data_IF_353548962031
#
_entry.id   IF_353548962031
#
_cell.length_a   1.000
_cell.length_b   1.000
_cell.length_c   1.000
_cell.angle_alpha   90.00
_cell.angle_beta   90.00
_cell.angle_gamma   90.00
#
_symmetry.space_group_name_H-M   'P 1'
#
loop_
_entity.id
_entity.type
_entity.pdbx_description
1 polymer ?
#
# COMPACT_ATOMS: atom_id res chain seq x y z
N UNK A 1 -3.16 -23.47 -17.18
CA UNK A 1 -3.81 -23.89 -16.00
C UNK A 1 -4.52 -22.56 -15.76
N UNK A 2 -5.69 -22.28 -16.32
CA UNK A 2 -6.57 -21.11 -15.91
C UNK A 2 -6.91 -21.17 -14.32
N UNK A 3 -6.72 -20.64 -13.56
CA UNK A 3 -7.08 -20.57 -12.01
C UNK A 3 -8.55 -19.79 -12.01
N UNK A 4 -9.59 -20.90 -12.08
CA UNK A 4 -10.71 -19.75 -12.09
C UNK A 4 -11.59 -19.18 -10.74
N UNK A 5 -11.94 -18.04 -11.36
CA UNK A 5 -12.60 -17.14 -10.21
C UNK A 5 -13.45 -17.18 -9.14
N UNK A 6 -14.22 -18.55 -9.15
CA UNK A 6 -14.95 -19.10 -8.79
C UNK A 6 -14.06 -19.50 -7.44
N UNK A 7 -12.54 -20.42 -7.10
CA UNK A 7 -12.63 -20.35 -5.56
C UNK A 7 -11.84 -19.32 -4.63
N UNK A 8 -11.72 -18.14 -5.20
CA UNK A 8 -11.25 -17.07 -4.16
C UNK A 8 -12.07 -16.85 -3.21
N UNK A 9 -13.56 -17.00 -3.27
CA UNK A 9 -14.68 -16.10 -2.80
C UNK A 9 -14.86 -17.18 -1.68
N UNK A 10 -14.67 -18.56 -1.77
CA UNK A 10 -14.88 -19.47 -0.87
C UNK A 10 -13.48 -19.59 0.10
N UNK A 11 -12.49 -19.02 -0.35
CA UNK A 11 -11.15 -19.27 0.78
C UNK A 11 -10.99 -18.30 2.10
N UNK A 12 -11.45 -17.15 1.97
CA UNK A 12 -11.68 -15.76 2.67
C UNK A 12 -12.75 -15.93 3.54
N UNK A 13 -12.82 -16.64 4.57
CA UNK A 13 -13.84 -16.67 5.30
C UNK A 13 -13.37 -15.12 6.40
N UNK A 14 -14.68 -14.58 5.94
CA UNK A 14 -14.93 -13.31 6.62
C UNK A 14 -14.90 -13.34 8.01
N UNK A 15 -15.53 -14.61 8.74
CA UNK A 15 -15.57 -14.46 9.83
C UNK A 15 -13.87 -15.03 10.44
N UNK A 16 -13.33 -15.53 9.79
CA UNK A 16 -11.77 -15.66 10.14
C UNK A 16 -10.98 -14.40 10.41
N UNK A 17 -11.07 -13.58 9.46
CA UNK A 17 -10.51 -12.35 8.99
C UNK A 17 -10.89 -11.38 9.88
N UNK A 18 -12.06 -11.08 10.49
CA UNK A 18 -12.49 -10.62 11.34
C UNK A 18 -12.07 -10.25 12.83
N UNK A 19 -11.24 -11.94 13.22
CA UNK A 19 -11.40 -12.16 14.43
C UNK A 19 -9.96 -11.65 14.89
N UNK A 20 -8.81 -11.14 13.18
CA UNK A 20 -7.49 -10.58 13.61
C UNK A 20 -8.05 -9.72 13.80
N UNK A 21 -7.60 -8.58 14.40
CA UNK A 21 -7.45 -6.91 14.67
C UNK A 21 -6.87 -6.31 13.36
N UNK A 22 -7.60 -6.12 12.48
CA UNK A 22 -7.11 -5.45 11.11
C UNK A 22 -6.88 -4.20 11.17
N UNK A 23 -5.49 -3.44 10.97
CA UNK A 23 -5.60 -1.72 10.86
C UNK A 23 -6.45 -1.55 9.80
N UNK A 24 -6.46 0.09 9.89
CA UNK A 24 -7.43 0.57 9.71
C UNK A 24 -6.08 0.73 8.23
N UNK A 25 -6.49 0.18 6.87
CA UNK A 25 -5.19 0.11 5.83
C UNK A 25 -5.27 0.91 5.10
N UNK A 26 -6.30 1.89 4.93
CA UNK A 26 -5.73 3.90 4.22
C UNK A 26 -4.55 3.76 5.08
N UNK A 27 -4.45 4.02 6.34
CA UNK A 27 -3.64 4.58 7.27
C UNK A 27 -2.03 4.00 7.48
N UNK A 28 -2.36 2.41 6.96
CA UNK A 28 -1.04 1.67 6.50
C UNK A 28 -0.25 2.06 5.63
N UNK A 29 1.17 2.26 5.67
CA UNK A 29 1.96 2.61 5.05
C UNK A 29 2.58 1.60 4.32
N UNK A 30 2.93 0.15 4.36
CA UNK A 30 3.17 -0.80 3.60
C UNK A 30 2.04 -0.74 2.87
N UNK A 31 0.74 -0.96 3.13
CA UNK A 31 -0.32 -0.84 2.24
C UNK A 31 -0.44 -0.23 1.20
N UNK A 32 -0.23 1.12 1.32
CA UNK A 32 -0.09 1.95 0.18
C UNK A 32 1.34 1.83 -0.76
N UNK A 33 2.35 1.25 -0.08
CA UNK A 33 3.60 0.87 -0.88
C UNK A 33 3.12 -0.41 -2.26
N UNK A 34 2.32 -1.52 -1.61
CA UNK A 34 1.80 -2.43 -2.52
C UNK A 34 0.76 -2.20 -3.39
N UNK A 35 -0.30 -1.29 -2.73
CA UNK A 35 -0.94 -0.93 -3.90
C UNK A 35 -0.71 0.04 -4.90
N UNK A 36 0.07 0.63 -4.64
CA UNK A 36 1.17 2.21 -5.92
C UNK A 36 1.54 1.13 -6.96
N UNK A 37 1.98 0.11 -6.59
CA UNK A 37 2.72 -0.62 -7.88
C UNK A 37 1.36 -1.48 -8.69
N UNK A 38 0.16 -1.52 -7.50
CA UNK A 38 -0.75 -2.96 -8.29
C UNK A 38 -2.06 -2.35 -8.32
N UNK A 39 -2.68 -0.78 -8.70
CA UNK A 39 -3.87 -0.49 -7.68
C UNK A 39 -4.64 -0.83 -9.39
N UNK A 40 -6.41 -1.51 -8.79
CA UNK A 40 -7.16 -1.62 -9.44
C UNK A 40 -8.11 -0.36 -9.24
N UNK A 41 -9.59 -0.57 -9.95
CA UNK A 41 -10.57 0.24 -9.79
C UNK A 41 -11.51 -0.15 -8.22
N UNK A 42 -11.24 -1.13 -8.21
CA UNK A 42 -12.32 -1.69 -7.03
C UNK A 42 -11.18 -1.28 -5.52
N UNK A 43 -10.11 -1.53 -5.71
CA UNK A 43 -9.03 -0.51 -4.59
C UNK A 43 -9.05 0.34 -4.87
N UNK A 44 -9.26 1.44 -5.63
CA UNK A 44 -9.71 3.02 -5.34
C UNK A 44 -11.17 3.32 -4.90
N UNK A 45 -11.73 2.64 -5.39
CA UNK A 45 -13.57 2.86 -4.59
C UNK A 45 -13.65 2.31 -3.35
N UNK A 46 -13.01 1.06 -2.97
CA UNK A 46 -12.99 0.76 -1.39
C UNK A 46 -12.05 1.53 -0.84
N UNK A 47 -10.96 1.83 -1.19
CA UNK A 47 -10.35 3.09 -0.27
C UNK A 47 -10.61 4.41 -0.34
N UNK A 48 -11.36 4.64 -1.37
CA UNK A 48 -11.90 6.26 -1.28
C UNK A 48 -13.50 6.37 -0.32
N UNK A 49 -14.12 4.97 -0.26
CA UNK A 49 -15.23 4.84 0.17
C UNK A 49 -14.55 4.61 1.66
N UNK A 50 -13.66 4.11 2.25
CA UNK A 50 -13.23 3.78 3.47
C UNK A 50 -12.98 5.42 3.94
N UNK A 51 -12.05 6.23 3.40
CA UNK A 51 -11.84 7.87 3.45
C UNK A 51 -12.71 8.47 3.86
N UNK A 52 -13.93 8.45 3.14
CA UNK A 52 -15.13 8.89 3.13
C UNK A 52 -15.46 9.15 4.48
N UNK A 53 -15.80 7.81 4.57
CA UNK A 53 -16.79 6.95 6.26
C UNK A 53 -15.52 7.83 7.46
N UNK A 54 -14.29 7.56 7.16
CA UNK A 54 -13.37 8.51 8.31
C UNK A 54 -13.47 9.45 8.39
N UNK A 55 -13.90 10.33 7.48
CA UNK A 55 -14.30 11.84 7.43
C UNK A 55 -15.39 12.57 7.81
N UNK A 56 -16.65 11.41 7.24
CA UNK A 56 -17.49 11.84 7.95
C UNK A 56 -17.51 12.02 9.55
N UNK A 57 -16.88 10.45 10.36
CA UNK A 57 -16.76 10.49 11.73
C UNK A 57 -16.18 11.48 12.38
N UNK A 58 -15.21 11.95 11.45
CA UNK A 58 -14.41 13.50 12.02
C UNK A 58 -15.65 15.02 12.14
N UNK A 59 -16.22 14.97 10.80
CA UNK A 59 -17.08 16.10 10.69
C UNK A 59 -18.14 15.77 12.15
N UNK A 60 -18.68 14.44 12.06
CA UNK A 60 -19.97 14.67 13.44
C UNK A 60 -19.45 14.78 14.52
N UNK A 61 -18.10 14.11 14.94
CA UNK A 61 -17.36 14.64 16.17
C UNK A 61 -17.19 16.17 16.30
N UNK A 62 -16.75 16.49 15.51
CA UNK A 62 -16.34 18.58 15.31
C UNK A 62 -17.78 19.22 15.59
N UNK A 63 -19.30 18.25 14.68
CA UNK A 63 -20.49 18.91 15.00
C UNK A 63 -21.02 18.83 16.53
N UNK A 64 -20.98 17.27 17.17
CA UNK A 64 -21.49 16.65 18.61
C UNK A 64 -20.76 17.93 19.29
N UNK A 65 -19.64 18.42 19.16
CA UNK A 65 -19.12 19.30 20.12
C UNK A 65 -19.23 20.54 20.08
N UNK A 66 -19.44 21.15 18.71
CA UNK A 66 -20.13 22.25 18.10
C UNK A 66 -21.85 22.77 18.91
N UNK A 67 -22.46 21.39 18.61
CA UNK A 67 -23.45 21.55 19.52
C UNK A 67 -23.53 21.41 20.69
N UNK A 68 -22.91 20.58 21.24
CA UNK A 68 -22.63 20.21 22.98
C UNK A 68 -22.40 22.16 23.73
N UNK A 69 -21.12 22.67 22.96
CA UNK A 69 -20.93 24.02 23.15
C UNK A 69 -22.45 25.11 23.56
N UNK A 70 -22.93 25.33 21.88
CA UNK A 70 -23.94 25.67 22.14
C UNK A 70 -25.32 26.11 22.88
N UNK A 71 -25.57 24.58 22.74
CA UNK A 71 -26.56 24.16 23.90
C UNK A 71 -25.88 24.59 25.25
N UNK A 72 -24.38 24.31 25.63
CA UNK A 72 -24.39 25.14 27.42
C UNK A 72 -24.31 26.35 27.35
N UNK A 73 -23.90 27.19 26.15
CA UNK A 73 -24.54 28.65 26.09
C UNK A 73 -26.16 29.17 26.14
N UNK A 74 -26.87 28.20 25.43
CA UNK A 74 -28.57 28.22 25.25
C UNK A 74 -28.51 28.15 27.18
N UNK A 75 -28.53 26.87 27.87
CA UNK A 75 -28.56 26.61 28.95
C UNK A 75 -27.91 27.98 30.09
N UNK A 76 -26.46 28.45 29.90
CA UNK A 76 -26.41 29.44 30.61
C UNK A 76 -27.49 31.44 30.94
N UNK A 77 -27.66 31.48 29.56
CA UNK A 77 -28.77 32.18 29.13
C UNK A 77 -29.85 31.88 29.78
N UNK A 78 -30.24 31.02 29.45
CA UNK A 78 -31.58 31.04 30.10
C UNK A 78 -31.70 31.11 31.72
N UNK A 79 -30.46 30.03 32.60
CA UNK A 79 -30.35 31.19 34.04
C UNK A 79 -30.38 31.96 34.30
N UNK A 80 -29.57 33.08 33.11
CA UNK A 80 -29.16 34.14 33.80
C UNK A 80 -30.81 34.85 33.64
N UNK A 81 -31.45 34.88 32.60
CA UNK A 81 -32.82 34.96 32.38
C UNK A 81 -34.00 34.74 33.20
N UNK A 82 -33.62 33.69 33.79
CA UNK A 82 -34.64 32.98 34.95
C UNK A 82 -34.02 33.69 36.37
N UNK A 83 -33.13 34.55 36.44
CA UNK A 83 -32.52 35.11 37.96
C UNK A 83 -33.25 36.93 37.18
N UNK A 84 -33.09 37.05 36.26
CA UNK A 84 -33.39 38.35 35.80
C UNK A 84 -35.20 38.46 36.25
N UNK A 85 -36.07 37.25 36.13
CA UNK A 85 -37.47 36.97 36.34
C UNK A 85 -37.58 37.62 37.90
N UNK A 86 -36.47 36.41 38.53
CA UNK A 86 -37.03 36.79 39.87
C UNK A 86 -36.70 38.84 40.86
N UNK A 87 -35.90 39.43 40.01
CA UNK A 87 -35.43 40.37 40.32
C UNK A 87 -36.21 41.41 39.78
N UNK A 88 -36.49 41.79 38.67
CA UNK A 88 -37.50 42.89 37.75
C UNK A 88 -38.77 42.76 38.11
N UNK A 89 -38.99 43.99 38.56
CA UNK A 89 -40.23 44.18 38.82
C UNK A 89 -40.78 45.32 37.58
N UNK A 90 -40.57 45.31 36.19
CA UNK A 90 -41.17 45.53 35.41
C UNK A 90 -42.25 44.81 34.77
N UNK A 91 -43.50 44.42 34.90
CA UNK A 91 -44.09 43.64 33.77
C UNK A 91 -44.05 43.14 32.08
N UNK A 92 -44.20 44.68 31.57
CA UNK A 92 -43.70 44.44 29.93
C UNK A 92 -41.70 44.17 29.86
N UNK A 93 -40.96 44.23 30.90
CA UNK A 93 -39.94 43.47 30.60
C UNK A 93 -40.16 42.00 31.51
N UNK A 94 -40.27 41.40 31.91
CA UNK A 94 -41.18 40.25 32.72
C UNK A 94 -41.24 39.22 31.07
N UNK A 95 -42.38 39.76 30.48
CA UNK A 95 -43.12 39.35 29.27
C UNK A 95 -41.88 38.81 28.56
N UNK A 96 -40.51 39.85 28.30
CA UNK A 96 -39.68 39.92 27.15
C UNK A 96 -39.01 38.77 27.57
N UNK A 97 -38.44 38.93 28.69
CA UNK A 97 -37.34 37.13 29.15
C UNK A 97 -38.23 36.63 29.08
N UNK A 98 -39.12 36.34 29.81
CA UNK A 98 -39.94 35.26 29.52
C UNK A 98 -40.26 33.96 28.03
N UNK A 99 -39.92 34.90 27.05
CA UNK A 99 -40.29 35.04 25.72
C UNK A 99 -38.91 34.71 25.09
N UNK A 100 -37.63 35.18 25.78
CA UNK A 100 -36.77 34.32 25.32
C UNK A 100 -36.59 33.25 26.11
N UNK A 101 -36.53 32.67 27.62
CA UNK A 101 -36.26 31.86 27.69
C UNK A 101 -36.74 30.42 27.12
N UNK A 102 -38.06 30.92 26.77
CA UNK A 102 -38.89 29.52 25.96
C UNK A 102 -38.78 29.57 24.08
N UNK A 103 -38.20 30.73 23.70
CA UNK A 103 -37.14 30.41 22.42
C UNK A 103 -36.03 29.82 22.74
N UNK A 104 -35.02 29.79 23.65
CA UNK A 104 -33.81 29.07 24.18
C UNK A 104 -34.24 27.93 24.42
N UNK A 105 -35.41 27.63 24.75
CA UNK A 105 -35.37 25.92 25.36
C UNK A 105 -36.33 24.94 23.77
N UNK A 106 -36.75 26.01 22.93
CA UNK A 106 -37.09 25.34 21.92
C UNK A 106 -36.00 25.22 20.81
N UNK A 107 -35.20 26.07 20.84
CA UNK A 107 -33.44 26.07 20.07
C UNK A 107 -32.83 24.89 21.10
N UNK A 108 -33.01 24.53 22.18
CA UNK A 108 -32.50 23.28 22.68
C UNK A 108 -32.79 22.23 22.60
N UNK A 109 -34.36 22.02 22.41
CA UNK A 109 -35.37 20.67 21.96
C UNK A 109 -34.70 20.73 20.75
N UNK A 110 -34.61 21.37 19.80
CA UNK A 110 -34.18 21.40 17.94
C UNK A 110 -32.63 19.91 18.17
N UNK A 111 -31.78 21.15 19.02
CA UNK A 111 -30.06 21.12 19.40
C UNK A 111 -29.96 19.22 19.85
N UNK A 112 -30.92 19.11 20.85
CA UNK A 112 -30.99 18.10 21.26
C UNK A 112 -31.29 16.57 20.63
N UNK A 113 -32.66 17.05 19.37
CA UNK A 113 -32.95 15.59 18.02
C UNK A 113 -32.00 15.81 17.54
N UNK A 114 -31.17 17.72 16.96
CA UNK A 114 -29.71 16.58 16.11
C UNK A 114 -28.85 16.03 16.62
N UNK A 115 -28.38 16.15 17.96
CA UNK A 115 -27.74 15.48 18.46
C UNK A 115 -27.60 13.55 19.32
N UNK A 116 -29.14 13.25 18.93
CA UNK A 116 -29.22 11.88 18.87
C UNK A 116 -29.09 11.44 17.38
N UNK A 117 -29.31 12.08 16.65
CA UNK A 117 -29.03 12.14 15.31
C UNK A 117 -27.89 11.39 15.22
N UNK A 118 -27.04 12.29 15.62
CA UNK A 118 -25.51 12.25 15.24
C UNK A 118 -24.67 11.35 16.19
N UNK A 119 -24.96 11.37 16.93
CA UNK A 119 -24.72 9.43 18.56
C UNK A 119 -25.33 8.05 17.75
N UNK A 120 -26.25 8.24 16.74
CA UNK A 120 -26.65 6.92 16.04
C UNK A 120 -25.94 7.05 14.46
N UNK A 121 -25.67 7.99 14.18
CA UNK A 121 -24.29 8.05 13.31
C UNK A 121 -22.98 7.54 13.41
N UNK A 122 -22.69 8.07 14.40
CA UNK A 122 -21.27 7.61 15.18
C UNK A 122 -21.39 6.60 15.50
N UNK A 123 -22.54 5.62 15.98
CA UNK A 123 -22.36 4.07 17.01
C UNK A 123 -22.46 3.32 15.78
N UNK A 124 -22.80 3.85 14.63
CA UNK A 124 -22.93 3.02 13.42
C UNK A 124 -21.70 2.95 12.51
N UNK A 125 -20.66 4.11 12.61
CA UNK A 125 -19.22 4.11 11.60
C UNK A 125 -18.68 2.71 11.95
N UNK A 126 -18.28 2.52 13.42
CA UNK A 126 -17.42 1.92 13.67
C UNK A 126 -17.66 0.53 12.33
N UNK A 127 -19.05 0.27 12.47
CA UNK A 127 -19.26 -0.93 11.94
C UNK A 127 -19.20 -1.09 10.42
N UNK A 128 -19.57 0.35 9.77
CA UNK A 128 -19.41 0.60 8.53
C UNK A 128 -17.94 0.27 7.94
N UNK A 129 -16.99 0.94 8.85
CA UNK A 129 -15.50 0.98 8.58
C UNK A 129 -15.10 -0.31 8.86
N UNK A 130 -15.38 -0.96 9.48
CA UNK A 130 -14.82 -2.20 9.69
C UNK A 130 -15.32 -2.93 8.44
N UNK A 131 -16.40 -3.22 7.77
CA UNK A 131 -16.84 -4.39 7.11
C UNK A 131 -16.87 -3.27 5.61
N UNK A 132 -16.26 -1.89 5.34
CA UNK A 132 -15.83 -1.48 4.40
C UNK A 132 -14.19 -1.52 4.62
N UNK A 133 -13.21 -1.70 5.38
CA UNK A 133 -12.25 -1.77 5.72
C UNK A 133 -11.83 -3.64 5.18
N UNK A 134 -12.63 -4.61 5.68
CA UNK A 134 -12.54 -6.19 5.57
C UNK A 134 -12.86 -6.60 4.13
N UNK A 135 -13.58 -5.76 3.13
CA UNK A 135 -14.08 -5.88 1.76
C UNK A 135 -12.87 -5.03 1.19
N UNK A 136 -11.71 -4.03 1.55
CA UNK A 136 -10.76 -3.59 0.85
C UNK A 136 -9.39 -4.34 1.39
N UNK A 137 -9.33 -5.19 2.18
CA UNK A 137 -8.73 -6.42 2.25
C UNK A 137 -8.61 -7.43 1.68
N UNK A 138 -9.72 -8.04 1.51
CA UNK A 138 -10.05 -8.92 0.42
C UNK A 138 -9.83 -8.63 -1.06
N UNK A 139 -9.91 -7.48 -1.44
CA UNK A 139 -9.42 -6.94 -2.57
C UNK A 139 -7.96 -7.34 -2.64
N UNK A 140 -7.19 -6.63 -1.63
CA UNK A 140 -5.94 -6.59 -1.19
C UNK A 140 -5.04 -7.96 -1.97
N UNK A 141 -5.40 -9.13 -0.82
CA UNK A 141 -5.22 -9.98 -0.74
C UNK A 141 -5.21 -10.72 -2.37
N UNK A 142 -6.33 -10.44 -3.09
CA UNK A 142 -6.36 -10.92 -4.72
C UNK A 142 -5.66 -10.57 -5.49
N UNK A 143 -5.19 -9.16 -5.37
CA UNK A 143 -4.21 -8.81 -6.19
C UNK A 143 -2.55 -8.72 -5.28
N UNK A 144 -2.48 -9.14 -4.27
CA UNK A 144 -0.97 -9.07 -3.86
C UNK A 144 -0.96 -10.52 -4.51
N UNK A 145 -1.62 -11.52 -4.35
CA UNK A 145 -1.28 -12.93 -4.67
C UNK A 145 -1.51 -13.04 -6.01
N UNK A 146 -2.24 -12.25 -6.91
CA UNK A 146 -1.75 -12.08 -8.74
C UNK A 146 -0.36 -11.72 -8.84
N UNK A 147 -0.30 -10.75 -8.09
CA UNK A 147 1.43 -10.10 -8.50
C UNK A 147 2.35 -10.67 -7.67
N UNK A 148 2.21 -11.71 -6.67
CA UNK A 148 3.36 -12.31 -5.83
C UNK A 148 3.49 -13.55 -7.31
N UNK A 149 2.74 -13.80 -7.46
CA UNK A 149 2.54 -15.35 -8.22
C UNK A 149 3.26 -14.96 -9.42
N UNK A 150 3.14 -13.84 -10.23
CA UNK A 150 3.86 -12.87 -11.66
C UNK A 150 5.22 -13.09 -11.10
N UNK A 151 5.53 -12.44 -10.18
CA UNK A 151 7.09 -11.96 -9.26
C UNK A 151 7.72 -13.48 -9.67
N UNK A 152 7.10 -14.49 -8.45
CA UNK A 152 7.79 -15.84 -8.71
C UNK A 152 8.07 -16.89 -10.15
N UNK A 153 7.22 -16.42 -11.04
CA UNK A 153 7.03 -16.93 -12.63
C UNK A 153 8.48 -16.33 -12.97
N UNK A 154 8.38 -14.91 -12.89
CA UNK A 154 9.41 -14.29 -13.41
C UNK A 154 10.66 -14.41 -13.07
N UNK A 155 10.34 -14.76 -11.33
CA UNK A 155 11.75 -15.24 -11.15
C UNK A 155 12.37 -16.87 -11.25
N UNK A 156 11.66 -17.28 -11.40
CA UNK A 156 12.01 -18.68 -11.89
C UNK A 156 12.46 -18.90 -13.13
N UNK A 157 12.07 -18.16 -13.97
CA UNK A 157 12.36 -18.11 -15.46
C UNK A 157 14.13 -17.44 -15.72
N UNK A 158 13.82 -16.13 -14.91
CA UNK A 158 15.43 -15.46 -14.89
C UNK A 158 16.37 -16.57 -13.92
N UNK A 159 16.10 -17.12 -12.91
CA UNK A 159 16.83 -18.32 -12.32
C UNK A 159 17.45 -19.26 -13.55
N UNK A 160 16.07 -19.86 -13.92
CA UNK A 160 16.73 -20.70 -15.26
C UNK A 160 17.34 -20.61 -15.91
N UNK A 161 17.23 -19.06 -16.81
CA UNK A 161 18.31 -18.26 -17.74
C UNK A 161 19.75 -17.93 -17.13
N UNK A 162 19.82 -17.85 -15.91
CA UNK A 162 21.12 -17.53 -15.34
C UNK A 162 21.83 -18.64 -15.45
N UNK A 163 21.42 -20.12 -14.85
CA UNK A 163 21.73 -21.19 -14.57
C UNK A 163 21.64 -21.52 -16.11
N UNK A 164 21.36 -21.73 -17.16
CA UNK A 164 21.70 -21.84 -18.63
C UNK A 164 23.02 -21.06 -18.74
N UNK A 165 23.12 -20.07 -19.00
CA UNK A 165 24.40 -19.63 -18.90
C UNK A 165 25.69 -19.70 -18.38
N UNK A 166 25.49 -20.12 -17.42
CA UNK A 166 26.35 -20.38 -16.27
C UNK A 166 27.17 -21.49 -17.07
N UNK A 167 26.18 -22.62 -17.77
CA UNK A 167 26.87 -23.58 -18.28
C UNK A 167 27.15 -23.71 -19.55
N UNK A 168 27.01 -22.57 -19.92
CA UNK A 168 27.73 -22.25 -21.23
C UNK A 168 28.68 -22.04 -21.22
N UNK A 169 28.94 -20.74 -20.25
CA UNK A 169 30.42 -19.91 -19.91
C UNK A 169 31.31 -21.04 -19.13
N UNK A 170 30.78 -21.83 -18.12
CA UNK A 170 31.65 -23.13 -17.77
C UNK A 170 32.05 -23.93 -19.03
N UNK A 171 31.44 -24.39 -19.77
CA UNK A 171 31.78 -25.10 -21.21
C UNK A 171 32.90 -24.44 -22.05
N UNK A 172 32.70 -23.21 -22.48
CA UNK A 172 33.44 -21.97 -23.48
C UNK A 172 35.00 -22.27 -22.27
N UNK A 173 34.73 -21.73 -21.33
CA UNK A 173 35.86 -22.06 -20.70
C UNK A 173 37.12 -22.98 -20.48
N UNK A 174 36.50 -24.30 -19.84
CA UNK A 174 37.06 -25.29 -20.63
C UNK A 174 37.51 -25.56 -22.11
N UNK A 175 36.81 -24.91 -23.55
CA UNK A 175 37.26 -24.82 -24.51
C UNK A 175 38.66 -23.97 -24.51
N UNK A 176 38.43 -22.84 -24.36
CA UNK A 176 39.08 -21.85 -23.75
C UNK A 176 40.57 -22.44 -23.13
N UNK A 177 40.49 -23.21 -21.95
CA UNK A 177 41.77 -23.82 -21.34
C UNK A 177 42.76 -24.82 -22.33
N UNK A 178 41.79 -25.47 -22.96
CA UNK A 178 41.98 -26.52 -23.15
C UNK A 178 42.64 -26.57 -24.49
N UNK A 179 42.40 -25.03 -25.62
CA UNK A 179 43.17 -24.65 -26.82
C UNK A 179 44.39 -24.02 -26.50
N UNK A 180 44.80 -23.01 -24.91
CA UNK A 180 45.88 -22.37 -24.36
C UNK A 180 46.66 -23.70 -23.92
N UNK A 181 46.39 -24.74 -23.40
CA UNK A 181 47.30 -25.50 -22.97
C UNK A 181 47.70 -26.47 -24.21
N UNK A 182 46.87 -26.42 -25.74
CA UNK A 182 47.06 -27.26 -26.87
C UNK A 182 48.31 -26.16 -27.52
N UNK A 183 48.05 -24.90 -27.58
CA UNK A 183 49.44 -24.27 -27.94
C UNK A 183 50.48 -24.14 -27.50
N UNK A 184 49.97 -23.84 -26.14
CA UNK A 184 51.96 -24.11 -25.03
C UNK A 184 52.47 -25.57 -25.67
N UNK A 185 51.51 -26.77 -25.66
CA UNK A 185 52.43 -27.82 -25.95
C UNK A 185 52.99 -27.81 -27.69
N UNK A 186 52.44 -27.33 -28.37
CA UNK A 186 53.17 -27.43 -29.77
C UNK A 186 54.26 -25.95 -29.54
N UNK A 187 54.13 -24.72 -29.19
CA UNK A 187 55.02 -23.98 -28.65
C UNK A 187 56.38 -24.87 -28.15
N UNK A 188 55.94 -25.17 -27.34
CA UNK A 188 56.86 -26.19 -26.68
C UNK A 188 57.78 -27.34 -27.08
N UNK A 189 56.82 -28.35 -28.11
CA UNK A 189 57.34 -28.66 -29.07
C UNK A 189 58.43 -28.20 -30.19
N UNK A 190 58.15 -27.17 -31.23
CA UNK A 190 58.62 -26.95 -32.06
C UNK A 190 59.87 -26.54 -31.52
N UNK A 191 59.48 -25.37 -30.30
CA UNK A 191 60.80 -24.61 -29.49
C UNK A 191 62.13 -26.01 -29.36
N UNK A 192 61.41 -27.03 -28.90
CA UNK A 192 62.99 -28.07 -28.48
C UNK A 192 63.21 -28.42 -29.14
N UNK A 193 62.63 -28.66 -31.12
CA UNK A 193 63.20 -29.33 -32.12
C UNK A 193 64.21 -28.53 -32.91
N UNK A 194 63.16 -27.45 -32.78
CA UNK A 194 63.85 -26.20 -33.47
C UNK A 194 65.20 -25.06 -33.14
N UNK A 195 64.50 -25.04 -31.95
CA UNK A 195 65.35 -24.03 -31.07
C UNK A 195 64.91 -22.38 -31.48
N UNK A 196 65.30 -21.54 -30.97
CA UNK A 196 64.28 -20.30 -30.74
C UNK A 196 64.82 -19.71 -32.12
N UNK A 197 65.74 -18.82 -33.11
CA UNK A 197 65.67 -18.99 -34.09
C UNK A 197 65.19 -19.35 -35.23
N UNK A 198 64.88 -20.15 -35.45
CA UNK A 198 64.30 -21.11 -36.65
C UNK A 198 62.89 -21.42 -36.65
N UNK A 199 62.10 -21.29 -35.34
CA UNK A 199 60.32 -20.95 -34.79
C UNK A 199 60.49 -19.51 -35.14
N UNK A 200 61.35 -18.73 -34.84
CA UNK A 200 60.94 -17.14 -35.21
C UNK A 200 60.72 -16.75 -36.22
N UNK A 201 61.44 -17.37 -37.05
CA UNK A 201 61.34 -17.28 -38.74
C UNK A 201 59.99 -17.89 -39.07
N UNK A 202 59.43 -18.86 -38.64
CA UNK A 202 58.41 -19.81 -39.07
C UNK A 202 57.11 -19.45 -38.45
N UNK A 203 57.12 -18.35 -37.52
CA UNK A 203 56.04 -17.64 -37.33
C UNK A 203 55.61 -16.69 -37.92
N UNK A 204 56.98 -15.52 -38.50
CA UNK A 204 56.63 -14.30 -39.30
C UNK A 204 55.85 -14.95 -40.64
N UNK A 205 56.40 -16.33 -41.07
CA UNK A 205 56.34 -16.16 -42.21
C UNK A 205 54.46 -17.63 -42.44
N UNK A 206 54.42 -17.93 -41.08
CA UNK A 206 53.37 -19.09 -40.81
C UNK A 206 51.74 -18.57 -40.19
N UNK A 207 52.24 -18.25 -38.85
CA UNK A 207 51.08 -17.42 -38.25
C UNK A 207 50.32 -16.80 -38.44
N UNK A 208 49.13 -16.74 -38.71
CA UNK A 208 48.14 -15.98 -38.70
C UNK A 208 47.65 -15.06 -37.73
N UNK A 209 47.48 -13.64 -38.12
CA UNK A 209 47.52 -12.76 -36.95
C UNK A 209 45.72 -12.57 -36.54
N UNK A 210 45.82 -12.93 -35.17
CA UNK A 210 44.27 -13.07 -34.39
C UNK A 210 44.27 -12.15 -33.96
N UNK A 211 43.45 -11.13 -34.52
CA UNK A 211 43.09 -9.94 -33.02
C UNK A 211 42.51 -10.30 -32.36
N UNK A 212 43.33 -9.72 -30.81
CA UNK A 212 43.34 -10.00 -29.53
C UNK A 212 42.18 -9.17 -29.36
N UNK A 213 40.56 -9.81 -29.13
CA UNK A 213 39.45 -8.84 -29.02
C UNK A 213 39.82 -8.99 -26.95
N UNK A 214 41.15 -7.99 -26.45
CA UNK A 214 41.02 -8.15 -25.07
C UNK A 214 39.48 -7.60 -24.60
N UNK A 215 39.12 -8.41 -23.66
CA UNK A 215 38.15 -8.76 -23.06
C UNK A 215 38.07 -7.54 -21.75
N UNK A 216 38.25 -6.23 -22.09
CA UNK A 216 38.12 -4.98 -20.97
C UNK A 216 36.78 -5.47 -20.11
N UNK A 217 36.75 -6.34 -19.33
CA UNK A 217 35.90 -6.28 -18.47
C UNK A 217 35.86 -5.55 -17.34
N UNK A 218 35.96 -3.83 -16.98
CA UNK A 218 35.35 -3.46 -16.29
C UNK A 218 34.13 -3.68 -14.95
#
# INVERSE_FOLDING_TARGET
MSFSKKKINTLLDKKVIRKSKIPILVNDDNWKKIIAKNSNLRLKFFSEKLKKVINKEKKLIIEQKSIKNEKQVLLKEILLFSNLINTEEEERSLDRISVQIENNKEKIELLNKNLEKIYRDIENIPIKTEEINLDLLIETIKVSYKSLNKALDKLAKANGEVARIRRVLDELRKEKESHEENIELYYSFLHGMLGHKEMEKLDIKLLQDHDEVEEKIE
#
